data_IF_071511393762
#
_entry.id   IF_071511393762
#
_cell.length_a   1.000
_cell.length_b   1.000
_cell.length_c   1.000
_cell.angle_alpha   90.00
_cell.angle_beta   90.00
_cell.angle_gamma   90.00
#
_symmetry.space_group_name_H-M   'P 1'
#
loop_
_entity.id
_entity.type
_entity.pdbx_description
1 polymer ?
#
# COMPACT_ATOMS: atom_id res chain seq x y z
N UNK A 1 14.57 46.77 29.46
CA UNK A 1 14.14 47.47 28.02
C UNK A 1 13.57 45.36 27.41
N UNK A 2 12.51 45.87 27.51
CA UNK A 2 11.74 44.55 26.86
C UNK A 2 11.72 44.48 25.42
N UNK A 3 11.93 43.31 24.54
CA UNK A 3 11.91 43.43 22.94
C UNK A 3 11.44 42.06 23.06
N UNK A 4 9.91 42.62 23.27
CA UNK A 4 9.03 42.00 21.86
C UNK A 4 9.55 42.02 20.73
N UNK A 5 9.68 40.34 20.41
CA UNK A 5 9.71 40.72 18.61
C UNK A 5 8.09 39.10 18.35
N UNK A 6 7.47 39.77 17.79
CA UNK A 6 6.00 39.00 17.24
C UNK A 6 6.66 38.05 16.48
N UNK A 7 6.21 36.58 16.49
CA UNK A 7 4.72 36.57 16.73
C UNK A 7 3.73 35.90 15.57
N UNK A 8 4.72 35.60 14.64
CA UNK A 8 3.38 35.00 13.35
C UNK A 8 4.01 34.02 11.99
N UNK A 9 5.27 33.80 12.26
CA UNK A 9 5.74 32.95 11.54
C UNK A 9 5.90 31.26 11.71
N UNK A 10 5.80 30.73 12.56
CA UNK A 10 5.92 29.47 13.10
C UNK A 10 4.25 28.78 12.60
N UNK A 11 3.23 28.71 12.95
CA UNK A 11 2.33 28.25 12.57
C UNK A 11 2.41 27.70 11.30
N UNK A 12 2.46 28.38 10.34
CA UNK A 12 2.68 27.36 8.45
C UNK A 12 3.19 26.04 8.45
N UNK A 13 4.35 26.25 9.29
CA UNK A 13 5.46 25.05 9.68
C UNK A 13 4.79 23.71 10.27
N UNK A 14 4.45 24.58 11.16
CA UNK A 14 3.80 23.38 12.29
C UNK A 14 2.27 22.84 11.82
N UNK A 15 1.21 23.20 11.46
CA UNK A 15 0.05 23.25 10.12
C UNK A 15 0.54 21.84 9.34
N UNK A 16 1.19 22.59 8.78
CA UNK A 16 1.62 21.71 7.35
C UNK A 16 3.14 20.21 7.99
N UNK A 17 3.17 20.47 9.25
CA UNK A 17 4.16 19.05 10.00
C UNK A 17 2.91 18.21 10.43
N UNK A 18 2.04 18.79 11.19
CA UNK A 18 0.61 18.24 11.36
C UNK A 18 -0.40 17.05 10.49
N UNK A 19 -0.70 18.03 9.61
CA UNK A 19 -1.65 17.36 8.69
C UNK A 19 -0.42 16.37 7.98
N UNK A 20 0.83 16.33 8.00
CA UNK A 20 1.72 15.30 7.20
C UNK A 20 1.98 14.31 8.41
N UNK A 21 1.60 14.41 9.83
CA UNK A 21 1.86 12.95 10.41
C UNK A 21 -0.02 12.46 10.48
N UNK A 22 -0.97 13.27 10.47
CA UNK A 22 -2.15 13.01 10.56
C UNK A 22 -2.85 12.14 9.18
N UNK A 23 -2.01 12.53 7.66
CA UNK A 23 -2.44 12.18 6.67
C UNK A 23 -1.86 10.48 6.40
N UNK A 24 -2.14 9.46 6.95
CA UNK A 24 -1.90 8.12 6.90
C UNK A 24 -2.04 7.69 5.44
N UNK A 25 -2.48 8.37 4.65
CA UNK A 25 -3.22 7.81 3.18
C UNK A 25 -1.67 7.43 2.11
N UNK A 26 -0.76 8.49 1.96
CA UNK A 26 0.51 8.82 1.25
C UNK A 26 1.44 7.71 1.42
N UNK A 27 0.87 6.97 2.35
CA UNK A 27 2.57 5.95 2.49
C UNK A 27 2.65 4.52 2.42
N UNK A 28 1.50 3.85 1.40
CA UNK A 28 1.29 2.55 1.49
C UNK A 28 1.04 2.55 -0.12
N UNK A 29 1.57 3.21 -1.02
CA UNK A 29 1.17 3.12 -2.51
C UNK A 29 2.46 1.67 -2.94
N UNK A 30 1.77 0.58 -3.66
CA UNK A 30 1.88 -0.75 -3.45
C UNK A 30 3.16 -0.58 -4.54
N UNK A 31 4.53 -1.93 -4.29
CA UNK A 31 5.43 -1.66 -5.06
C UNK A 31 5.31 -2.42 -6.38
N UNK A 32 4.14 -2.09 -6.97
CA UNK A 32 3.69 -2.27 -8.84
C UNK A 32 3.01 -1.17 -9.38
N UNK A 33 4.05 -0.21 -10.09
CA UNK A 33 3.36 0.65 -10.85
C UNK A 33 3.19 2.15 -10.24
N UNK A 34 3.90 2.98 -9.66
CA UNK A 34 4.15 4.28 -10.65
C UNK A 34 5.65 4.78 -10.68
N UNK A 35 6.27 4.94 -11.78
CA UNK A 35 7.48 6.13 -11.90
C UNK A 35 7.20 7.53 -11.61
N UNK A 36 6.59 7.67 -10.40
CA UNK A 36 7.05 9.32 -9.96
C UNK A 36 7.83 9.56 -9.28
N UNK A 37 9.07 10.80 -10.03
CA UNK A 37 9.76 11.45 -9.27
C UNK A 37 9.39 12.21 -7.93
N UNK A 38 8.87 11.50 -6.98
CA UNK A 38 8.76 12.46 -5.79
C UNK A 38 10.10 13.14 -5.27
N UNK A 39 10.44 14.37 -5.22
CA UNK A 39 10.77 14.82 -4.28
C UNK A 39 11.39 14.55 -3.29
N UNK A 40 12.45 13.80 -3.32
CA UNK A 40 12.43 12.67 -1.21
C UNK A 40 12.97 14.50 -0.61
N UNK A 41 11.88 14.88 0.06
CA UNK A 41 11.89 15.77 0.60
C UNK A 41 12.77 15.61 1.88
N UNK A 42 13.65 16.03 2.29
CA UNK A 42 14.26 16.47 3.13
C UNK A 42 13.60 16.58 4.70
N UNK A 43 13.73 15.63 5.27
CA UNK A 43 12.86 15.89 6.71
C UNK A 43 14.27 16.19 7.97
N UNK A 44 13.88 17.04 8.60
CA UNK A 44 14.41 17.80 9.69
C UNK A 44 13.41 17.47 11.04
N UNK A 45 14.35 17.27 11.93
CA UNK A 45 14.10 17.02 13.28
C UNK A 45 13.82 18.45 14.38
N UNK A 46 12.79 18.67 14.93
CA UNK A 46 12.73 20.08 15.12
C UNK A 46 13.42 20.22 16.51
N UNK A 47 13.47 18.63 17.29
CA UNK A 47 14.62 19.31 18.60
C UNK A 47 15.88 18.86 18.49
N UNK A 48 16.49 18.54 17.41
CA UNK A 48 18.15 18.22 17.40
C UNK A 48 18.45 18.61 16.38
N UNK A 49 17.86 19.57 15.12
CA UNK A 49 18.30 19.77 14.20
C UNK A 49 18.41 19.66 12.98
N UNK A 50 18.90 17.75 13.14
CA UNK A 50 19.13 17.09 12.53
C UNK A 50 18.53 16.87 11.21
N UNK A 51 18.97 17.09 9.75
CA UNK A 51 18.71 17.08 8.77
C UNK A 51 18.95 15.71 7.76
N UNK A 52 17.32 15.06 7.98
CA UNK A 52 17.56 13.28 7.29
C UNK A 52 17.53 13.56 5.98
N UNK A 53 18.78 13.62 4.91
CA UNK A 53 18.51 13.59 3.50
C UNK A 53 18.09 12.46 2.96
N UNK A 54 17.25 12.32 2.02
CA UNK A 54 16.55 11.33 1.13
C UNK A 54 15.22 10.08 2.41
N UNK A 55 15.31 10.70 3.48
CA UNK A 55 14.91 9.25 4.33
C UNK A 55 13.37 9.81 4.99
N UNK A 56 12.74 10.60 4.21
CA UNK A 56 11.42 10.88 4.17
C UNK A 56 10.74 11.03 5.83
N UNK A 57 9.77 11.21 5.45
CA UNK A 57 8.76 11.67 7.12
C UNK A 57 8.90 10.00 8.12
N UNK A 58 9.12 9.09 7.28
CA UNK A 58 8.75 8.14 8.33
C UNK A 58 10.06 7.58 8.85
N UNK A 59 11.50 7.71 8.56
CA UNK A 59 12.53 7.83 9.38
C UNK A 59 12.39 8.62 10.48
N UNK A 60 11.93 10.06 10.05
CA UNK A 60 11.75 10.93 11.19
C UNK A 60 11.08 10.40 11.77
N UNK A 61 9.67 9.77 11.46
CA UNK A 61 8.49 9.10 12.55
C UNK A 61 9.39 8.49 13.71
N UNK A 62 10.61 7.27 13.54
CA UNK A 62 11.17 6.28 13.69
C UNK A 62 12.40 7.06 14.85
N UNK A 63 13.17 7.96 14.32
CA UNK A 63 13.74 8.98 15.22
C UNK A 63 13.87 9.82 16.79
N UNK A 64 12.25 9.88 15.87
CA UNK A 64 11.43 11.14 16.86
C UNK A 64 10.89 9.70 18.08
N UNK A 65 10.06 8.64 17.78
CA UNK A 65 10.03 7.49 18.81
C UNK A 65 10.72 6.73 19.40
N UNK A 66 12.24 6.73 18.53
CA UNK A 66 13.29 5.67 18.76
C UNK A 66 12.60 4.02 19.07
N UNK A 67 11.34 4.32 18.27
CA UNK A 67 11.22 2.62 17.71
C UNK A 67 11.54 2.34 16.15
N UNK A 68 12.56 2.19 15.59
CA UNK A 68 13.30 2.01 14.32
C UNK A 68 12.88 0.31 14.68
N UNK A 69 12.22 -0.67 13.75
CA UNK A 69 12.43 -2.09 13.76
C UNK A 69 13.96 -2.53 12.78
N UNK A 70 14.04 -1.64 11.99
CA UNK A 70 15.76 -1.84 11.32
C UNK A 70 16.96 -1.11 12.32
N UNK A 71 16.58 -0.64 13.12
CA UNK A 71 18.12 -0.17 14.25
C UNK A 71 18.94 0.58 13.51
N UNK A 72 18.31 1.22 11.76
CA UNK A 72 19.08 1.88 11.09
C UNK A 72 18.92 3.84 11.20
N UNK A 73 17.69 3.78 11.95
CA UNK A 73 17.68 5.06 12.33
C UNK A 73 18.23 5.76 13.55
N UNK A 74 19.39 6.69 14.12
CA UNK A 74 19.60 7.64 15.15
C UNK A 74 18.24 7.93 15.68
N UNK A 75 18.30 7.93 16.80
CA UNK A 75 16.97 8.12 17.69
C UNK A 75 17.17 9.74 18.65
N UNK A 76 16.30 10.74 18.58
CA UNK A 76 16.70 11.93 19.42
C UNK A 76 16.25 11.50 20.68
N UNK A 77 17.08 11.74 21.66
CA UNK A 77 16.93 12.34 22.71
C UNK A 77 16.46 12.99 23.45
N UNK A 78 16.64 14.79 22.30
CA UNK A 78 15.98 15.98 23.18
C UNK A 78 14.15 15.62 22.17
N UNK A 79 13.29 14.47 22.18
CA UNK A 79 11.93 14.72 22.06
C UNK A 79 11.47 14.45 22.96
N UNK A 80 10.61 15.33 23.65
CA UNK A 80 9.95 15.03 25.01
C UNK A 80 9.18 14.15 25.20
N UNK A 81 8.67 13.20 26.22
CA UNK A 81 8.12 11.63 26.70
C UNK A 81 6.86 11.58 26.11
N UNK A 82 5.80 12.31 25.94
CA UNK A 82 5.13 12.89 25.77
C UNK A 82 4.32 12.70 24.39
N UNK A 83 5.47 13.77 23.57
CA UNK A 83 5.67 13.36 21.80
C UNK A 83 6.07 12.03 21.52
N UNK A 84 7.27 11.45 22.44
CA UNK A 84 7.41 10.26 21.59
C UNK A 84 6.27 9.04 21.95
N UNK A 85 5.66 9.33 23.01
CA UNK A 85 4.22 8.16 23.37
C UNK A 85 3.22 8.26 22.17
N UNK A 86 3.02 9.73 21.79
CA UNK A 86 2.26 9.70 20.61
C UNK A 86 2.44 9.23 19.60
N UNK A 87 3.40 9.36 19.32
CA UNK A 87 4.33 8.77 17.65
C UNK A 87 4.01 7.35 17.53
N UNK A 88 4.61 6.53 19.18
CA UNK A 88 4.67 4.89 19.00
C UNK A 88 3.40 4.86 18.90
N UNK A 89 2.21 5.14 19.40
CA UNK A 89 0.84 5.11 19.46
C UNK A 89 0.27 4.79 18.02
N UNK A 90 0.58 5.92 16.98
CA UNK A 90 0.80 5.77 15.85
C UNK A 90 1.38 4.91 15.51
N UNK A 91 2.53 4.33 15.13
CA UNK A 91 3.09 3.52 14.66
C UNK A 91 2.56 2.13 15.27
N UNK A 92 2.23 1.75 16.15
CA UNK A 92 1.24 0.55 16.72
C UNK A 92 0.07 0.55 16.25
N UNK A 93 -0.76 1.71 15.94
CA UNK A 93 -2.35 1.49 15.16
C UNK A 93 -1.93 1.26 14.08
N UNK A 94 -0.95 1.74 13.23
CA UNK A 94 -0.87 1.60 12.02
C UNK A 94 -0.40 0.15 11.88
N UNK A 95 0.42 -0.61 12.52
CA UNK A 95 0.59 -2.26 12.63
C UNK A 95 -0.17 -3.42 12.86
N UNK A 96 -1.22 -2.78 13.73
CA UNK A 96 -2.24 -3.40 14.12
C UNK A 96 -2.85 -3.31 12.67
N UNK A 97 -3.38 -2.00 12.13
CA UNK A 97 -3.87 -1.80 10.97
C UNK A 97 -3.77 -2.86 9.74
N UNK A 98 -1.89 -2.66 9.16
CA UNK A 98 -1.59 -3.52 8.58
C UNK A 98 -1.70 -4.77 8.43
N UNK A 99 -1.66 -5.41 9.86
CA UNK A 99 -1.70 -6.86 10.34
C UNK A 99 -3.30 -7.50 9.55
N UNK A 100 -4.14 -6.28 10.22
CA UNK A 100 -5.92 -6.52 9.66
C UNK A 100 -6.17 -6.71 8.21
N UNK A 101 -5.58 -5.79 7.33
CA UNK A 101 -5.69 -6.17 5.52
C UNK A 101 -4.42 -7.06 5.32
N UNK A 102 -3.81 -7.28 6.03
CA UNK A 102 -3.08 -8.93 5.38
C UNK A 102 -4.02 -10.30 5.65
N UNK A 103 -4.75 -10.10 6.99
CA UNK A 103 -5.68 -10.91 7.02
C UNK A 103 -7.11 -10.67 6.05
N UNK A 104 -7.38 -9.81 5.91
CA UNK A 104 -8.39 -9.74 5.08
C UNK A 104 -8.28 -9.81 3.55
N UNK A 105 -7.10 -9.63 3.19
CA UNK A 105 -6.69 -9.73 1.71
C UNK A 105 -6.65 -11.25 1.63
N UNK A 106 -5.81 -12.09 2.36
CA UNK A 106 -6.07 -13.05 2.55
C UNK A 106 -6.97 -14.00 2.85
N UNK A 107 -8.02 -13.43 3.33
CA UNK A 107 -9.80 -14.23 3.45
C UNK A 107 -10.30 -13.78 1.76
N UNK A 108 -10.62 -12.99 1.14
CA UNK A 108 -10.58 -12.50 -0.10
C UNK A 108 -9.79 -13.30 -1.00
N UNK A 109 -8.47 -14.09 -0.59
CA UNK A 109 -7.94 -15.07 -1.72
C UNK A 109 -8.66 -16.51 -1.38
N UNK A 110 -8.79 -16.75 -0.04
CA UNK A 110 -9.62 -17.84 0.03
C UNK A 110 -10.43 -18.25 -0.97
N UNK A 111 -11.30 -17.10 -0.06
CA UNK A 111 -12.62 -16.97 -1.00
C UNK A 111 -12.98 -17.48 -2.56
N UNK A 112 -11.73 -16.69 -3.36
CA UNK A 112 -12.10 -16.41 -4.62
C UNK A 112 -11.56 -18.39 -4.58
N UNK A 113 -10.29 -19.12 -4.74
CA UNK A 113 -10.25 -20.07 -4.86
C UNK A 113 -11.11 -21.10 -4.65
N UNK A 114 -11.92 -20.92 -3.53
CA UNK A 114 -13.11 -21.74 -2.90
C UNK A 114 -14.01 -21.66 -4.41
N UNK A 115 -14.48 -20.16 -4.70
CA UNK A 115 -15.73 -20.47 -5.75
C UNK A 115 -15.07 -20.93 -7.28
N UNK A 116 -14.07 -20.40 -7.08
CA UNK A 116 -13.28 -21.39 -8.57
C UNK A 116 -13.90 -23.15 -8.85
N UNK A 117 -13.50 -23.92 -7.45
CA UNK A 117 -14.06 -25.30 -7.21
C UNK A 117 -15.35 -25.89 -7.44
N UNK A 118 -15.98 -24.55 -7.23
CA UNK A 118 -17.81 -25.06 -7.49
C UNK A 118 -18.27 -24.87 -9.31
N UNK A 119 -17.27 -23.88 -9.76
CA UNK A 119 -17.73 -23.59 -11.15
C UNK A 119 -17.02 -24.92 -12.46
N UNK A 120 -16.07 -25.70 -11.82
CA UNK A 120 -16.33 -26.92 -12.34
C UNK A 120 -17.16 -28.22 -12.12
N UNK A 121 -18.25 -27.89 -12.89
CA UNK A 121 -18.92 -28.94 -12.86
C UNK A 121 -17.81 -30.07 -14.24
N UNK A 122 -18.31 -31.15 -13.40
CA UNK A 122 -17.55 -32.61 -14.07
C UNK A 122 -18.71 -32.36 -15.83
N UNK A 123 -17.41 -31.69 -16.82
CA UNK A 123 -17.89 -32.40 -17.74
C UNK A 123 -17.07 -33.21 -18.13
N UNK A 124 -17.94 -34.53 -17.92
CA UNK A 124 -17.61 -35.67 -18.75
C UNK A 124 -17.24 -35.39 -20.06
N UNK A 125 -15.86 -36.14 -20.62
CA UNK A 125 -15.24 -36.00 -21.81
C UNK A 125 -16.24 -36.85 -22.80
N UNK A 126 -16.37 -36.06 -23.83
CA UNK A 126 -17.08 -36.33 -24.68
C UNK A 126 -18.49 -35.70 -25.71
N UNK A 127 -18.54 -34.84 -25.28
CA UNK A 127 -18.67 -33.85 -26.67
C UNK A 127 -18.64 -32.18 -26.93
N UNK A 128 -18.21 -31.76 -28.15
CA UNK A 128 -17.87 -30.57 -28.68
C UNK A 128 -18.94 -29.76 -28.70
N UNK A 129 -20.24 -29.74 -28.31
CA UNK A 129 -21.02 -28.99 -28.10
C UNK A 129 -21.15 -28.21 -27.09
N UNK A 130 -20.60 -28.56 -25.70
CA UNK A 130 -20.85 -27.85 -24.14
C UNK A 130 -19.87 -26.45 -24.30
N UNK A 131 -19.06 -26.43 -25.34
CA UNK A 131 -18.20 -24.73 -25.21
C UNK A 131 -19.10 -23.70 -25.45
N UNK A 132 -19.14 -23.27 -23.80
CA UNK A 132 -19.58 -22.00 -23.81
C UNK A 132 -19.20 -20.70 -24.69
N UNK A 133 -19.83 -20.17 -25.60
CA UNK A 133 -19.91 -19.04 -26.35
C UNK A 133 -20.17 -17.87 -25.39
N UNK A 134 -19.29 -16.54 -25.86
CA UNK A 134 -19.60 -15.27 -25.33
C UNK A 134 -21.42 -14.59 -26.36
N UNK A 135 -22.19 -13.85 -25.49
CA UNK A 135 -23.21 -13.87 -26.35
C UNK A 135 -22.84 -12.39 -27.63
N UNK A 136 -23.73 -13.13 -28.46
CA UNK A 136 -23.52 -12.36 -29.49
C UNK A 136 -22.66 -12.93 -30.47
N UNK A 137 -21.79 -13.92 -30.77
CA UNK A 137 -21.34 -14.50 -31.65
C UNK A 137 -21.77 -15.27 -32.47
N UNK A 138 -21.82 -15.04 -34.00
CA UNK A 138 -22.54 -15.58 -35.11
C UNK A 138 -21.96 -16.58 -34.92
N UNK A 139 -23.62 -17.54 -35.97
CA UNK A 139 -23.14 -19.11 -35.69
C UNK A 139 -22.53 -19.45 -36.75
N UNK A 140 -21.67 -18.55 -37.99
CA UNK A 140 -20.46 -19.11 -38.79
C UNK A 140 -19.20 -18.58 -37.90
N UNK A 141 -18.91 -17.99 -37.09
CA UNK A 141 -17.85 -17.49 -35.98
C UNK A 141 -17.84 -18.63 -35.44
N UNK A 142 -19.01 -19.02 -34.31
CA UNK A 142 -19.04 -20.05 -33.37
C UNK A 142 -18.50 -21.82 -34.41
N UNK A 143 -18.69 -21.32 -35.31
CA UNK A 143 -18.19 -23.00 -36.50
C UNK A 143 -16.76 -23.03 -36.86
N UNK A 144 -16.41 -21.71 -36.71
CA UNK A 144 -14.94 -21.67 -37.31
C UNK A 144 -13.94 -21.83 -35.96
N UNK A 145 -14.17 -21.34 -34.78
CA UNK A 145 -13.87 -21.89 -33.88
C UNK A 145 -13.79 -22.92 -33.02
N UNK A 146 -15.14 -23.90 -33.34
CA UNK A 146 -14.78 -25.13 -33.27
C UNK A 146 -14.10 -25.87 -34.11
N UNK A 147 -13.99 -25.75 -35.25
CA UNK A 147 -13.07 -26.29 -36.61
C UNK A 147 -11.67 -25.89 -36.02
N UNK A 148 -11.42 -24.79 -35.05
CA UNK A 148 -9.99 -24.18 -34.75
C UNK A 148 -9.47 -25.31 -33.44
N UNK A 149 -10.49 -25.49 -32.82
CA UNK A 149 -10.37 -26.06 -31.85
C UNK A 149 -10.26 -27.81 -32.00
N UNK A 150 -10.96 -28.46 -32.91
CA UNK A 150 -11.05 -29.51 -33.21
C UNK A 150 -9.58 -29.88 -33.94
N UNK A 151 -9.19 -28.57 -34.44
CA UNK A 151 -7.83 -28.85 -35.10
C UNK A 151 -6.48 -28.97 -34.60
N UNK A 152 -6.67 -27.97 -33.50
CA UNK A 152 -5.40 -28.16 -32.38
C UNK A 152 -5.18 -29.27 -31.71
N UNK A 153 -6.45 -29.81 -31.48
CA UNK A 153 -6.25 -31.51 -30.82
C UNK A 153 -5.74 -32.46 -31.92
N UNK A 154 -5.72 -32.47 -32.94
CA UNK A 154 -5.42 -33.52 -33.89
C UNK A 154 -3.61 -33.42 -33.89
N UNK A 155 -3.11 -32.00 -33.59
CA UNK A 155 -1.68 -31.55 -33.79
C UNK A 155 -0.55 -32.51 -32.48
N UNK A 156 -1.39 -32.93 -31.69
CA UNK A 156 -1.03 -33.25 -30.49
C UNK A 156 -0.68 -34.84 -30.76
#
# INVERSE_FOLDING_TARGET
MAICVEGEEEDKYTKHFQARFDDNSTFDAYPGDIGIDYPLMDAICKYYGHVMKSDGVTRLKYHLSGMDPSHNVHHCESVPREVKSYIIGILKRKEELKAKNVIQVDEIRAELRGQLHTQVINVDEESDDDIIFPPGIDPYEKKEYREAIRASKQIE
#
